data_IF_287752326920
#
_entry.id   IF_287752326920
#
_cell.length_a   1.000
_cell.length_b   1.000
_cell.length_c   1.000
_cell.angle_alpha   90.00
_cell.angle_beta   90.00
_cell.angle_gamma   90.00
#
_symmetry.space_group_name_H-M   'P 1'
#
loop_
_entity.id
_entity.type
_entity.pdbx_description
1 polymer ?
#
# COMPACT_ATOMS: atom_id res chain seq x y z
N UNK A 1 -2.12 -10.77 7.39
CA UNK A 1 -1.47 -9.88 6.27
C UNK A 1 -2.41 -8.65 6.31
N UNK A 2 -1.99 -7.10 7.03
CA UNK A 2 -2.45 -6.02 6.92
C UNK A 2 -2.37 -5.43 5.71
N UNK A 3 -2.68 -5.19 4.87
CA UNK A 3 -2.53 -4.57 3.48
C UNK A 3 -2.42 -3.04 3.96
N UNK A 4 -0.70 -2.67 4.00
CA UNK A 4 -0.51 -1.00 4.12
C UNK A 4 -1.59 -0.25 3.14
N UNK A 5 -2.00 0.64 3.65
CA UNK A 5 -2.92 2.03 2.81
C UNK A 5 -1.06 2.29 1.93
N UNK A 6 -1.09 2.61 0.70
CA UNK A 6 -0.14 3.34 0.07
C UNK A 6 -0.45 4.80 -0.14
N UNK A 7 0.94 4.84 -0.51
CA UNK A 7 1.62 6.54 0.04
C UNK A 7 0.07 7.26 -1.04
N UNK A 8 -0.21 7.07 -2.21
CA UNK A 8 -0.85 7.56 -2.99
C UNK A 8 -2.35 7.34 -2.36
N UNK A 9 -3.13 6.66 -1.79
CA UNK A 9 -4.08 6.87 -1.56
C UNK A 9 -3.89 7.71 0.16
N UNK A 10 -3.21 8.06 1.10
CA UNK A 10 -2.96 8.93 1.99
C UNK A 10 -2.65 10.28 1.68
N UNK A 11 -2.00 10.49 0.15
CA UNK A 11 -2.18 12.11 -0.16
C UNK A 11 -3.60 12.27 -0.20
N UNK A 12 -4.26 11.44 -1.37
CA UNK A 12 -5.71 11.71 -1.41
C UNK A 12 -6.81 11.76 -0.28
N UNK A 13 -6.91 10.91 1.11
CA UNK A 13 -6.70 11.36 1.86
C UNK A 13 -7.07 12.42 2.74
N UNK A 14 -5.99 13.09 2.74
CA UNK A 14 -5.68 14.05 3.28
C UNK A 14 -5.78 15.62 2.34
N UNK A 15 -5.59 15.28 1.23
CA UNK A 15 -6.27 16.47 -0.11
C UNK A 15 -7.84 16.50 0.15
N UNK A 16 -8.85 15.36 0.47
CA UNK A 16 -10.02 15.23 0.21
C UNK A 16 -10.65 16.03 1.62
N UNK A 17 -9.52 15.63 2.84
CA UNK A 17 -9.90 16.13 4.44
C UNK A 17 -9.44 17.98 4.30
N UNK A 18 -8.58 18.31 3.23
CA UNK A 18 -8.35 19.97 3.59
C UNK A 18 -9.20 20.27 2.19
N UNK A 19 -9.97 19.59 1.68
CA UNK A 19 -11.24 20.13 1.59
C UNK A 19 -12.60 20.45 2.07
N UNK A 20 -12.45 20.02 3.19
CA UNK A 20 -13.27 19.88 4.01
C UNK A 20 -14.55 18.56 4.52
N UNK A 21 -14.42 17.49 3.58
CA UNK A 21 -14.69 16.17 3.84
C UNK A 21 -15.06 15.98 4.84
N UNK A 22 -15.76 14.86 5.40
CA UNK A 22 -15.78 14.39 6.32
C UNK A 22 -15.51 12.84 6.05
N UNK A 23 -14.91 12.16 7.45
CA UNK A 23 -14.18 10.95 7.09
C UNK A 23 -14.58 9.73 6.82
N UNK A 24 -16.09 10.14 7.10
CA UNK A 24 -17.51 8.84 6.41
C UNK A 24 -17.14 8.72 5.21
N UNK A 25 -17.42 10.40 4.15
CA UNK A 25 -17.53 10.56 2.93
C UNK A 25 -16.61 9.77 2.16
N UNK A 26 -14.59 10.41 2.72
CA UNK A 26 -13.47 9.51 2.17
C UNK A 26 -13.63 7.98 2.54
N UNK A 27 -14.12 7.56 3.46
CA UNK A 27 -14.22 5.97 3.49
C UNK A 27 -15.21 5.00 2.47
N UNK A 28 -16.09 5.95 2.26
CA UNK A 28 -17.10 5.68 1.22
C UNK A 28 -16.59 5.67 0.18
N UNK A 29 -15.41 6.92 -0.39
CA UNK A 29 -15.41 7.10 -1.50
C UNK A 29 -14.03 6.04 -2.30
N UNK A 30 -13.06 5.66 -0.96
CA UNK A 30 -11.87 4.88 -1.05
C UNK A 30 -11.73 3.56 -1.24
N UNK A 31 -13.21 3.32 -0.31
CA UNK A 31 -13.25 1.54 0.04
C UNK A 31 -12.33 1.50 1.50
N UNK A 32 -12.22 2.16 2.27
CA UNK A 32 -11.33 1.93 3.06
C UNK A 32 -11.92 1.90 4.54
N UNK A 33 -11.19 1.55 6.08
CA UNK A 33 -11.79 1.71 7.05
C UNK A 33 -11.93 3.32 7.23
N UNK A 34 -13.23 3.94 7.94
CA UNK A 34 -13.22 4.90 8.74
C UNK A 34 -11.96 5.19 9.83
N UNK A 35 -11.87 4.22 10.41
CA UNK A 35 -10.23 4.25 11.53
C UNK A 35 -9.01 3.90 10.62
N UNK A 36 -8.77 3.62 9.40
CA UNK A 36 -7.36 4.26 8.74
C UNK A 36 -7.86 5.84 7.81
N UNK A 37 -8.60 6.27 7.95
CA UNK A 37 -8.85 7.39 7.40
C UNK A 37 -8.30 8.64 8.23
N UNK A 38 -8.88 8.43 9.97
CA UNK A 38 -8.87 8.79 11.52
C UNK A 38 -7.19 8.87 11.44
N UNK A 39 -6.63 7.71 11.15
CA UNK A 39 -4.95 7.05 11.52
C UNK A 39 -4.04 7.97 10.56
N UNK A 40 -4.44 7.73 9.69
CA UNK A 40 -3.57 8.90 8.14
C UNK A 40 -3.78 10.23 8.42
N UNK A 41 -4.80 10.64 8.83
CA UNK A 41 -5.28 12.16 9.27
C UNK A 41 -4.44 12.65 10.53
N UNK A 42 -4.94 11.64 11.59
CA UNK A 42 -4.23 12.32 13.03
C UNK A 42 -2.59 12.13 12.84
N UNK A 43 -2.11 11.29 11.88
CA UNK A 43 -0.45 11.28 11.74
C UNK A 43 0.15 12.31 11.24
N UNK A 44 -0.68 12.93 10.20
CA UNK A 44 -0.56 14.26 9.22
C UNK A 44 -0.49 14.95 10.16
N UNK A 45 -1.69 15.33 10.98
CA UNK A 45 -1.50 16.05 12.12
C UNK A 45 -0.89 16.54 12.83
N UNK A 46 0.13 15.52 13.28
CA UNK A 46 0.84 15.45 14.68
C UNK A 46 2.41 15.48 13.95
N UNK A 47 2.78 14.42 12.44
CA UNK A 47 3.70 14.62 12.12
C UNK A 47 3.97 15.61 11.18
N UNK A 48 3.35 16.36 10.43
CA UNK A 48 2.98 17.14 9.04
C UNK A 48 3.66 16.50 8.21
N UNK A 49 4.18 14.93 7.75
CA UNK A 49 4.49 14.38 7.00
C UNK A 49 3.13 13.17 6.40
N UNK A 50 3.18 12.71 5.04
CA UNK A 50 2.15 12.17 4.61
C UNK A 50 2.85 10.64 4.58
N UNK A 51 4.26 10.90 4.50
CA UNK A 51 5.29 9.36 4.07
C UNK A 51 4.92 8.81 5.51
N UNK A 52 4.90 7.53 5.38
CA UNK A 52 5.59 6.38 6.44
C UNK A 52 6.63 6.67 7.35
N UNK A 53 7.02 6.88 7.88
CA UNK A 53 8.65 6.99 8.58
C UNK A 53 8.87 5.37 8.40
N UNK A 54 9.32 5.15 7.62
CA UNK A 54 9.91 3.88 7.34
C UNK A 54 10.36 2.96 8.79
N UNK A 55 9.50 2.51 9.94
CA UNK A 55 10.11 2.27 10.87
C UNK A 55 11.48 1.60 10.76
N UNK A 56 12.17 2.50 11.70
CA UNK A 56 13.48 2.30 11.09
C UNK A 56 14.13 0.61 11.40
N UNK A 57 14.48 0.03 10.62
CA UNK A 57 14.93 -1.26 10.76
C UNK A 57 15.82 -1.30 12.23
N UNK A 58 15.10 -1.75 13.19
CA UNK A 58 15.81 -2.09 14.71
C UNK A 58 17.55 -1.86 13.89
N UNK A 59 18.20 -1.17 14.65
CA UNK A 59 19.60 -1.49 13.98
C UNK A 59 19.82 -3.03 14.89
N UNK A 60 20.65 -3.82 14.06
CA UNK A 60 20.87 -5.07 14.34
C UNK A 60 21.69 -4.69 15.79
N UNK A 61 21.46 -5.37 17.05
CA UNK A 61 22.90 -5.37 18.09
C UNK A 61 23.68 -6.13 17.67
N UNK A 62 24.33 -6.32 16.83
CA UNK A 62 25.58 -7.02 16.32
C UNK A 62 26.99 -6.03 16.13
N UNK A 63 27.70 -6.02 17.02
CA UNK A 63 29.00 -5.22 17.41
C UNK A 63 28.97 -5.42 15.75
N UNK A 64 29.99 -4.12 15.14
CA UNK A 64 31.14 -3.92 14.14
C UNK A 64 32.02 -4.86 13.84
N UNK A 65 32.63 -4.98 15.40
CA UNK A 65 33.51 -6.58 15.09
C UNK A 65 32.87 -8.04 14.84
N UNK A 66 31.95 -7.80 15.20
CA UNK A 66 31.02 -9.05 14.72
C UNK A 66 30.71 -9.51 13.42
N UNK A 67 30.31 -8.17 13.03
CA UNK A 67 29.85 -8.05 11.27
C UNK A 67 31.06 -8.22 10.66
N UNK A 68 32.72 -7.63 10.99
CA UNK A 68 33.64 -8.13 10.48
C UNK A 68 34.10 -9.28 10.42
N UNK A 69 33.99 -10.58 11.96
CA UNK A 69 34.62 -11.21 11.83
C UNK A 69 34.05 -12.29 10.88
N UNK A 70 32.41 -12.14 10.76
CA UNK A 70 31.43 -12.72 9.38
C UNK A 70 32.25 -12.23 8.04
N UNK A 71 32.47 -11.33 7.80
CA UNK A 71 32.86 -10.97 6.49
C UNK A 71 34.04 -11.63 6.47
N UNK A 72 34.61 -11.71 7.48
CA UNK A 72 36.49 -12.27 6.84
C UNK A 72 36.24 -13.97 7.20
N UNK A 73 35.44 -14.58 7.40
CA UNK A 73 35.19 -15.85 7.65
C UNK A 73 34.44 -16.11 5.87
N UNK A 74 33.45 -15.41 5.47
CA UNK A 74 33.75 -16.21 4.43
C UNK A 74 34.62 -15.72 3.08
N UNK A 75 35.38 -14.68 3.26
CA UNK A 75 36.73 -14.73 2.46
C UNK A 75 37.32 -15.57 2.59
N UNK A 76 37.43 -16.70 3.57
CA UNK A 76 38.68 -17.57 3.63
C UNK A 76 38.03 -18.84 3.50
N UNK A 77 36.32 -18.96 3.15
CA UNK A 77 36.10 -20.02 3.04
C UNK A 77 35.38 -20.14 1.31
N UNK A 78 35.19 -18.88 0.71
CA UNK A 78 35.37 -18.79 -0.17
C UNK A 78 36.23 -19.74 -1.77
N UNK A 79 37.48 -19.68 -0.79
CA UNK A 79 38.94 -20.58 -1.25
C UNK A 79 38.21 -22.18 -1.23
N UNK A 80 36.52 -22.46 -0.41
CA UNK A 80 36.30 -23.68 -1.07
C UNK A 80 35.63 -24.38 -2.40
N UNK A 81 35.87 -23.27 -3.21
CA UNK A 81 34.56 -23.45 -3.88
C UNK A 81 34.75 -23.19 -5.73
N UNK A 82 36.49 -22.96 -5.74
CA UNK A 82 37.04 -23.82 -6.83
C UNK A 82 37.26 -24.56 -7.24
N UNK A 83 36.18 -25.83 -6.23
CA UNK A 83 35.91 -27.21 -6.94
C UNK A 83 35.44 -27.17 -8.14
N UNK A 84 35.59 -27.13 -9.52
CA UNK A 84 35.40 -27.14 -10.52
C UNK A 84 34.40 -28.41 -10.67
N UNK A 85 32.85 -28.21 -10.77
CA UNK A 85 32.03 -29.08 -10.97
C UNK A 85 32.48 -30.07 -11.81
N UNK A 86 33.20 -31.02 -11.78
CA UNK A 86 33.19 -32.50 -12.56
C UNK A 86 32.08 -33.08 -12.34
N UNK A 87 31.37 -33.20 -13.77
CA UNK A 87 30.34 -34.49 -14.12
C UNK A 87 30.54 -35.72 -13.27
N UNK A 88 30.23 -35.65 -12.37
CA UNK A 88 29.99 -36.94 -11.54
C UNK A 88 28.76 -37.39 -11.09
N UNK A 89 28.08 -38.70 -11.88
CA UNK A 89 26.61 -39.20 -12.06
C UNK A 89 26.26 -39.27 -10.39
N UNK A 90 25.55 -37.54 -10.38
CA UNK A 90 24.09 -38.16 -9.70
C UNK A 90 22.91 -39.36 -9.63
N UNK A 91 22.72 -40.29 -9.11
CA UNK A 91 21.64 -41.48 -8.59
C UNK A 91 20.81 -40.76 -8.90
N UNK A 92 20.16 -40.68 -9.88
CA UNK A 92 18.67 -40.40 -9.87
C UNK A 92 17.79 -41.40 -8.44
N UNK A 93 17.09 -40.54 -7.73
CA UNK A 93 16.26 -40.85 -6.91
C UNK A 93 14.88 -39.79 -6.94
N UNK A 94 14.49 -40.55 -7.69
CA UNK A 94 13.02 -40.85 -7.70
C UNK A 94 12.07 -38.87 -7.33
N UNK A 95 12.00 -38.44 -8.50
CA UNK A 95 11.03 -37.11 -8.89
C UNK A 95 9.25 -37.67 -8.24
N UNK A 96 9.02 -36.91 -7.36
CA UNK A 96 7.24 -37.09 -7.03
C UNK A 96 7.41 -35.74 -6.53
N UNK A 97 7.20 -34.73 -7.72
CA UNK A 97 6.10 -33.34 -7.92
C UNK A 97 5.01 -33.56 -8.34
N UNK A 98 3.91 -33.38 -7.14
CA UNK A 98 3.21 -33.03 -7.25
C UNK A 98 2.59 -31.84 -7.80
N UNK A 99 3.16 -31.72 -9.11
CA UNK A 99 2.49 -30.25 -9.71
C UNK A 99 0.55 -30.73 -9.91
N UNK A 100 0.28 -30.54 -9.04
CA UNK A 100 -0.95 -30.08 -8.66
C UNK A 100 -1.61 -28.70 -9.46
N UNK A 101 -1.54 -29.05 -10.85
CA UNK A 101 -1.74 -27.45 -11.99
C UNK A 101 -3.26 -26.88 -11.06
N UNK A 102 -3.34 -25.85 -10.78
CA UNK A 102 -4.35 -24.51 -10.62
C UNK A 102 -4.27 -23.56 -11.47
N UNK A 103 -5.25 -24.13 -12.85
CA UNK A 103 -5.24 -23.47 -13.51
C UNK A 103 -6.58 -22.32 -13.16
N UNK A 104 -5.70 -20.78 -13.53
CA UNK A 104 -6.85 -19.88 -13.09
C UNK A 104 -7.25 -19.33 -14.48
N UNK A 105 -8.25 -19.60 -14.40
CA UNK A 105 -9.23 -19.89 -15.59
C UNK A 105 -9.41 -17.73 -15.01
N UNK A 106 -8.88 -16.89 -16.24
CA UNK A 106 -9.23 -15.63 -16.66
C UNK A 106 -10.77 -15.50 -17.30
N UNK A 107 -11.76 -15.92 -16.31
CA UNK A 107 -12.94 -15.57 -16.81
C UNK A 107 -13.07 -14.05 -16.97
N UNK A 108 -12.89 -13.10 -17.90
CA UNK A 108 -13.47 -11.88 -18.13
C UNK A 108 -14.66 -11.86 -18.45
N UNK A 109 -15.88 -11.74 -17.55
CA UNK A 109 -17.11 -11.71 -17.94
C UNK A 109 -17.16 -10.04 -17.99
N UNK A 110 -17.17 -9.41 -19.14
CA UNK A 110 -17.52 -8.47 -19.55
C UNK A 110 -19.36 -8.24 -19.78
N UNK A 111 -19.75 -8.04 -18.60
CA UNK A 111 -21.36 -7.32 -18.44
C UNK A 111 -21.42 -6.41 -17.85
N UNK A 112 -21.23 -5.24 -18.52
CA UNK A 112 -21.93 -4.09 -17.73
C UNK A 112 -23.08 -3.32 -18.90
N UNK A 113 -24.40 -4.12 -18.66
CA UNK A 113 -25.49 -2.92 -19.81
C UNK A 113 -25.52 -1.68 -19.31
N UNK A 114 -25.95 -0.87 -20.63
CA UNK A 114 -26.36 0.13 -20.81
C UNK A 114 -27.18 0.61 -19.42
N UNK A 115 -27.33 2.08 -19.23
CA UNK A 115 -28.76 3.15 -19.29
C UNK A 115 -29.31 2.80 -17.86
N UNK A 116 -29.42 3.90 -17.26
CA UNK A 116 -30.83 4.64 -17.20
C UNK A 116 -30.80 6.15 -16.57
N UNK A 117 -31.67 6.81 -17.18
CA UNK A 117 -31.75 7.99 -16.52
C UNK A 117 -32.21 8.64 -15.39
N UNK A 118 -31.68 9.59 -14.73
CA UNK A 118 -32.67 10.00 -13.75
C UNK A 118 -32.41 11.45 -13.69
N UNK A 119 -33.33 12.39 -14.35
CA UNK A 119 -33.74 13.79 -14.01
C UNK A 119 -34.06 13.99 -12.54
N UNK A 120 -34.14 15.13 -11.84
CA UNK A 120 -34.82 16.06 -11.49
C UNK A 120 -33.59 17.36 -11.13
N UNK A 121 -33.59 18.71 -11.39
CA UNK A 121 -34.62 19.64 -11.29
C UNK A 121 -34.93 20.14 -9.70
N UNK A 122 -34.68 21.16 -9.95
CA UNK A 122 -34.74 22.39 -8.85
C UNK A 122 -33.90 23.37 -8.86
N UNK A 123 -34.52 24.49 -9.53
CA UNK A 123 -35.07 25.88 -9.03
C UNK A 123 -34.06 26.70 -8.40
N UNK A 124 -33.66 27.52 -9.33
CA UNK A 124 -33.78 29.08 -9.41
C UNK A 124 -34.43 29.55 -7.88
N UNK A 125 -33.96 30.53 -7.29
CA UNK A 125 -34.70 31.24 -6.86
C UNK A 125 -33.61 32.50 -6.13
N UNK A 126 -34.02 33.55 -6.57
CA UNK A 126 -34.03 35.31 -5.66
C UNK A 126 -32.44 35.45 -5.11
N UNK A 127 -31.89 36.91 -6.07
CA UNK A 127 -31.39 37.84 -5.12
C UNK A 127 -31.71 38.15 -3.61
N UNK A 128 -31.53 38.85 -2.86
CA UNK A 128 -31.60 39.63 -1.73
C UNK A 128 -30.82 40.50 -1.35
N UNK A 129 -30.43 41.80 -2.07
CA UNK A 129 -29.31 43.21 -1.39
C UNK A 129 -30.03 43.46 -0.24
N UNK A 130 -29.96 43.14 0.68
CA UNK A 130 -30.36 44.01 1.82
C UNK A 130 -29.80 45.32 1.87
N UNK A 131 -29.75 46.10 1.52
CA UNK A 131 -29.98 47.58 2.04
C UNK A 131 -30.48 48.08 3.40
N UNK A 132 -30.33 49.12 3.48
CA UNK A 132 -31.25 50.01 5.39
C UNK A 132 -30.63 49.16 6.31
N UNK A 133 -29.75 50.18 7.32
CA UNK A 133 -29.80 51.21 7.54
C UNK A 133 -30.04 51.18 8.97
N UNK A 134 -29.77 52.83 9.55
CA UNK A 134 -29.88 53.59 11.07
C UNK A 134 -28.84 52.99 12.03
N UNK A 135 -27.48 53.88 12.40
CA UNK A 135 -27.86 55.08 12.63
C UNK A 135 -26.59 55.51 12.67
#
# INVERSE_FOLDING_TARGET
>A
MSKQVSDEIRKIIIKMTNTGQRAQQISEALVCSRHEVHRVVKAFNTDGTISRKNSACKPSKLSDEHIDFIMNQIDVDCSLGSISFRRGAIPQKILRSDTRKQSISYGISLATHTSFLSTRRASMSVCGACMVGLR
#
